data_IF_486798245795
#
_entry.id   IF_486798245795
#
_cell.length_a   1.000
_cell.length_b   1.000
_cell.length_c   1.000
_cell.angle_alpha   90.00
_cell.angle_beta   90.00
_cell.angle_gamma   90.00
#
_symmetry.space_group_name_H-M   'P 1'
#
loop_
_entity.id
_entity.type
_entity.pdbx_description
1 polymer ?
#
# COMPACT_ATOMS: atom_id res chain seq x y z
N UNK A 1 12.73 1.70 19.02
CA UNK A 1 11.89 2.93 18.73
C UNK A 1 10.65 2.66 18.16
N UNK A 2 9.52 2.45 18.69
CA UNK A 2 8.31 1.81 17.99
C UNK A 2 7.66 2.97 17.47
N UNK A 3 6.50 2.87 16.51
CA UNK A 3 5.96 3.30 15.54
C UNK A 3 4.82 4.09 16.98
N UNK A 4 4.51 4.13 18.07
CA UNK A 4 3.82 4.44 19.08
C UNK A 4 2.05 4.17 18.63
N UNK A 5 1.39 4.88 18.28
CA UNK A 5 -0.13 5.02 18.23
C UNK A 5 -0.04 4.75 16.98
N UNK A 6 0.72 4.76 15.94
CA UNK A 6 0.51 4.22 14.53
C UNK A 6 0.74 2.83 14.41
N UNK A 7 0.97 1.89 15.49
CA UNK A 7 1.79 0.63 15.28
C UNK A 7 -0.29 -0.34 15.11
N UNK A 8 0.62 -0.75 14.17
CA UNK A 8 -0.99 -1.40 13.09
C UNK A 8 -1.77 -0.83 12.03
N UNK A 9 -1.40 0.21 12.02
CA UNK A 9 -1.89 1.45 10.78
C UNK A 9 -1.07 0.91 9.35
N UNK A 10 -2.01 0.55 8.23
CA UNK A 10 -2.03 -0.28 7.05
C UNK A 10 -1.48 1.24 6.10
N UNK A 11 -0.78 1.47 5.27
CA UNK A 11 -0.82 2.88 4.52
C UNK A 11 -0.59 2.41 3.15
N UNK A 12 -1.37 3.18 1.86
CA UNK A 12 -0.96 2.75 0.72
C UNK A 12 -0.05 4.23 0.46
N UNK A 13 1.32 4.27 -0.41
CA UNK A 13 2.34 4.61 -0.64
C UNK A 13 1.88 5.62 -2.41
N UNK A 14 1.15 6.49 -2.40
CA UNK A 14 0.84 7.42 -3.40
C UNK A 14 2.12 7.64 -4.20
N UNK A 15 3.37 8.45 -3.53
CA UNK A 15 4.51 8.92 -3.65
C UNK A 15 5.54 8.40 -3.44
N UNK A 16 6.87 8.19 -4.14
CA UNK A 16 8.18 7.38 -3.18
C UNK A 16 8.22 8.16 -2.09
N UNK A 17 8.51 7.43 -0.61
CA UNK A 17 8.53 7.91 0.37
C UNK A 17 10.22 7.23 0.25
N UNK A 18 11.22 7.85 1.21
CA UNK A 18 12.17 7.32 1.43
C UNK A 18 11.61 6.31 2.64
N UNK A 19 12.95 5.13 2.46
CA UNK A 19 13.10 3.95 3.38
C UNK A 19 13.17 4.37 4.75
N UNK A 20 12.15 4.20 5.68
CA UNK A 20 12.35 3.72 7.01
C UNK A 20 12.40 2.75 7.93
N UNK A 21 13.18 2.60 8.76
CA UNK A 21 13.14 1.14 9.24
C UNK A 21 12.42 0.74 10.33
N UNK A 22 11.00 1.77 10.64
CA UNK A 22 10.14 1.41 11.53
C UNK A 22 8.72 1.38 10.66
N UNK A 23 8.68 0.90 9.26
CA UNK A 23 7.71 1.07 8.39
C UNK A 23 8.09 -0.77 7.43
N UNK A 24 7.17 -1.60 7.75
CA UNK A 24 7.55 -3.02 7.20
C UNK A 24 6.67 -2.49 5.64
N UNK A 25 7.44 -2.97 4.51
CA UNK A 25 6.94 -3.04 3.37
C UNK A 25 6.52 -4.31 3.42
N UNK A 26 4.88 -4.56 3.19
CA UNK A 26 4.46 -6.06 3.33
C UNK A 26 4.18 -6.21 1.79
N UNK A 27 3.79 -5.28 0.75
CA UNK A 27 3.58 -5.95 -0.83
C UNK A 27 3.94 -4.72 -1.42
N UNK A 28 3.44 -5.13 -3.11
CA UNK A 28 3.51 -3.58 -3.76
C UNK A 28 2.33 -3.65 -4.58
N UNK A 29 1.97 -2.76 -4.83
CA UNK A 29 0.85 -2.85 -6.21
C UNK A 29 1.19 -3.12 -7.35
N UNK A 30 0.38 -3.55 -8.40
CA UNK A 30 0.77 -3.98 -10.09
C UNK A 30 0.82 -2.51 -10.66
N UNK A 31 1.38 -2.67 -11.71
CA UNK A 31 1.58 -1.32 -12.79
C UNK A 31 0.24 -0.82 -13.03
N UNK A 32 -0.65 -1.44 -13.59
CA UNK A 32 -1.98 -1.94 -14.05
C UNK A 32 -2.64 -0.95 -12.96
N UNK A 33 -2.94 -0.82 -11.96
CA UNK A 33 -3.60 -0.61 -10.68
C UNK A 33 -3.15 0.40 -10.12
N UNK A 34 -1.74 1.16 -10.39
CA UNK A 34 -1.37 2.45 -9.65
C UNK A 34 -2.37 3.15 -10.23
N UNK A 35 -3.00 3.79 -11.66
CA UNK A 35 -3.78 4.52 -11.84
C UNK A 35 -5.14 4.74 -10.66
N UNK A 36 -5.21 4.11 -10.38
CA UNK A 36 -6.84 3.37 -9.72
C UNK A 36 -6.27 4.63 -8.62
N UNK A 37 -5.17 4.43 -7.91
CA UNK A 37 -5.11 5.03 -6.95
C UNK A 37 -5.53 6.41 -6.41
N UNK A 38 -5.21 6.82 -7.92
CA UNK A 38 -5.83 8.28 -8.05
C UNK A 38 -7.22 8.58 -7.82
N UNK A 39 -7.82 7.44 -7.92
CA UNK A 39 -9.77 7.66 -8.13
C UNK A 39 -10.27 6.82 -6.57
N UNK A 40 -9.35 7.40 -5.60
CA UNK A 40 -9.93 6.92 -4.04
C UNK A 40 -10.40 7.76 -3.27
N UNK A 41 -11.58 8.34 -3.45
CA UNK A 41 -12.14 9.43 -2.62
C UNK A 41 -12.18 9.30 -1.08
N UNK A 42 -12.26 10.00 -0.67
CA UNK A 42 -13.00 10.24 0.50
C UNK A 42 -14.18 9.26 0.84
N UNK A 43 -14.33 8.55 2.06
CA UNK A 43 -15.04 7.19 2.19
C UNK A 43 -15.73 5.98 0.71
N UNK A 44 -14.58 6.64 0.06
CA UNK A 44 -14.51 4.93 -0.65
C UNK A 44 -14.30 3.80 0.41
N UNK A 45 -14.13 2.74 0.03
CA UNK A 45 -13.71 1.21 0.43
C UNK A 45 -13.24 0.57 -0.52
N UNK A 46 -12.39 -0.12 -0.33
CA UNK A 46 -11.69 -0.78 -1.35
C UNK A 46 -10.83 -2.35 -1.00
N UNK A 47 -10.65 -3.37 -1.29
CA UNK A 47 -10.08 -4.36 -1.12
C UNK A 47 -9.07 -4.85 -2.19
N UNK A 48 -7.39 -5.46 -1.13
CA UNK A 48 -6.55 -5.87 -1.44
C UNK A 48 -6.82 -7.57 -2.17
N UNK A 49 -6.51 -7.55 -3.38
CA UNK A 49 -6.55 -8.78 -4.20
C UNK A 49 -5.15 -9.05 -4.18
N UNK A 50 -4.75 -10.51 -3.85
CA UNK A 50 -3.12 -11.24 -4.17
C UNK A 50 -4.01 -11.35 -5.67
N UNK A 51 -2.35 -10.77 -6.68
CA UNK A 51 -2.53 -11.11 -8.00
C UNK A 51 -2.20 -12.87 -8.21
N UNK A 52 -3.57 -13.38 -8.98
CA UNK A 52 -2.61 -14.90 -9.11
C UNK A 52 -1.41 -14.66 -9.92
N UNK A 53 -0.61 -15.86 -9.89
CA UNK A 53 1.05 -16.13 -10.03
C UNK A 53 0.32 -16.32 -11.50
N UNK A 54 0.86 -15.20 -12.37
CA UNK A 54 0.90 -15.39 -14.12
C UNK A 54 2.31 -16.02 -13.40
N UNK A 55 2.00 -17.97 -13.82
CA UNK A 55 3.71 -18.30 -13.90
C UNK A 55 4.30 -17.76 -15.05
N UNK A 56 5.45 -17.55 -14.98
CA UNK A 56 6.24 -17.24 -15.92
C UNK A 56 6.60 -18.56 -16.17
#
# INVERSE_FOLDING_TARGET
MNNGRYQGEMQIVRQTLSAHDNVNVVAQIIKEDLPLLSCIEPNDTFDFQKTRECKK
#
